data_IF_995307664580
#
_entry.id   IF_995307664580
#
_cell.length_a   1.000
_cell.length_b   1.000
_cell.length_c   1.000
_cell.angle_alpha   90.00
_cell.angle_beta   90.00
_cell.angle_gamma   90.00
#
_symmetry.space_group_name_H-M   'P 1'
#
loop_
_entity.id
_entity.type
_entity.pdbx_description
1 polymer ?
#
# COMPACT_ATOMS: atom_id res chain seq x y z
N UNK A 1 -12.01 -19.43 -7.21
CA UNK A 1 -10.87 -18.69 -7.45
C UNK A 1 -9.39 -18.97 -6.78
N UNK A 2 -8.37 -19.07 -7.67
CA UNK A 2 -6.88 -19.30 -7.67
C UNK A 2 -6.21 -17.91 -7.55
N UNK A 3 -4.79 -18.10 -7.45
CA UNK A 3 -3.85 -17.41 -7.44
C UNK A 3 -3.59 -16.43 -9.00
N UNK A 4 -4.17 -17.03 -9.66
CA UNK A 4 -4.13 -16.43 -11.36
C UNK A 4 -4.98 -15.71 -11.61
N UNK A 5 -6.08 -15.97 -11.27
CA UNK A 5 -7.37 -14.66 -11.50
C UNK A 5 -6.92 -13.83 -10.16
N UNK A 6 -6.77 -14.04 -9.35
CA UNK A 6 -6.08 -12.83 -8.29
C UNK A 6 -4.85 -11.69 -8.83
N UNK A 7 -4.02 -12.54 -9.30
CA UNK A 7 -3.04 -11.38 -10.22
C UNK A 7 -3.46 -10.82 -11.36
N UNK A 8 -4.66 -11.36 -12.32
CA UNK A 8 -5.07 -10.49 -13.40
C UNK A 8 -6.05 -9.41 -12.36
N UNK A 9 -7.23 -9.36 -11.60
CA UNK A 9 -7.26 -8.68 -11.35
C UNK A 9 -6.88 -7.44 -10.43
N UNK A 10 -5.48 -8.02 -9.64
CA UNK A 10 -4.50 -7.21 -9.32
C UNK A 10 -3.72 -6.08 -10.57
N UNK A 11 -3.93 -6.68 -11.52
CA UNK A 11 -3.42 -5.89 -12.51
C UNK A 11 -3.56 -4.17 -12.85
N UNK A 12 -4.90 -4.24 -12.70
CA UNK A 12 -5.26 -2.70 -13.26
C UNK A 12 -5.20 -1.94 -11.48
N UNK A 13 -4.85 -2.41 -10.35
CA UNK A 13 -4.80 -1.60 -9.33
C UNK A 13 -2.83 -1.27 -9.39
N UNK A 14 -2.26 -2.25 -9.39
CA UNK A 14 -0.94 -2.19 -9.42
C UNK A 14 -0.53 -1.20 -10.69
N UNK A 15 -1.04 -0.85 -11.63
CA UNK A 15 -0.84 -0.39 -12.89
C UNK A 15 -0.93 1.34 -12.36
N UNK A 16 -2.14 1.44 -11.61
CA UNK A 16 -2.54 2.95 -11.03
C UNK A 16 -1.79 3.33 -9.99
N UNK A 17 -1.45 2.13 -9.01
CA UNK A 17 -0.12 2.07 -8.22
C UNK A 17 1.11 2.96 -8.93
N UNK A 18 0.92 2.17 -9.52
CA UNK A 18 2.90 2.69 -10.04
C UNK A 18 2.47 4.32 -10.47
N UNK A 19 1.75 4.48 -10.80
CA UNK A 19 1.44 6.29 -11.65
C UNK A 19 1.06 7.05 -9.99
N UNK A 20 0.23 6.85 -8.74
CA UNK A 20 0.70 7.56 -7.53
C UNK A 20 1.71 7.47 -6.78
N UNK A 21 2.95 6.20 -6.76
CA UNK A 21 3.31 6.01 -5.97
C UNK A 21 4.50 6.55 -6.45
N UNK A 22 4.92 6.62 -8.51
CA UNK A 22 5.83 7.72 -8.91
C UNK A 22 5.30 8.85 -8.39
N UNK A 23 4.60 9.48 -8.32
CA UNK A 23 4.84 11.17 -7.34
C UNK A 23 5.22 11.33 -6.41
N UNK A 24 4.86 9.84 -5.45
CA UNK A 24 5.32 10.02 -4.21
C UNK A 24 6.68 9.78 -4.45
N UNK A 25 7.53 8.93 -4.92
CA UNK A 25 9.11 9.05 -4.91
C UNK A 25 9.81 10.07 -5.37
N UNK A 26 9.29 11.14 -6.31
CA UNK A 26 9.43 12.33 -6.56
C UNK A 26 9.80 13.30 -4.83
N UNK A 27 8.34 13.61 -5.00
CA UNK A 27 8.27 14.44 -3.99
C UNK A 27 9.29 14.23 -2.98
N UNK A 28 9.14 12.23 -2.24
CA UNK A 28 10.15 12.02 -1.16
C UNK A 28 11.84 12.82 -1.34
N UNK A 29 11.87 12.82 -2.56
CA UNK A 29 13.43 12.95 -3.02
C UNK A 29 13.71 14.83 -3.00
N UNK A 30 12.39 14.92 -3.39
CA UNK A 30 11.99 16.67 -3.39
C UNK A 30 12.49 17.29 -1.97
N UNK A 31 11.71 16.58 -1.33
CA UNK A 31 11.88 16.79 0.20
C UNK A 31 13.00 16.22 1.29
N UNK A 32 13.85 16.44 1.08
CA UNK A 32 15.65 15.75 1.04
C UNK A 32 15.30 14.47 1.59
N UNK A 33 14.58 13.49 1.15
CA UNK A 33 14.55 12.13 1.50
C UNK A 33 15.70 11.16 0.75
N UNK A 34 16.20 10.26 0.90
CA UNK A 34 17.21 9.38 0.23
C UNK A 34 16.41 8.58 -0.74
N UNK A 35 16.79 8.47 -1.75
CA UNK A 35 16.22 7.32 -2.46
C UNK A 35 15.94 5.63 -1.69
N UNK A 36 16.74 5.20 -0.67
CA UNK A 36 16.52 4.33 -0.51
C UNK A 36 15.13 4.16 0.98
N UNK A 37 15.27 5.60 1.64
CA UNK A 37 14.46 5.40 2.91
C UNK A 37 12.71 5.93 1.96
N UNK A 38 12.80 6.33 1.18
CA UNK A 38 11.00 6.40 -0.09
C UNK A 38 10.92 5.20 -0.61
N UNK A 39 11.63 4.69 -0.68
CA UNK A 39 11.63 3.11 -1.43
C UNK A 39 11.22 2.27 0.18
N UNK A 40 11.63 2.31 1.31
CA UNK A 40 11.91 1.62 2.44
C UNK A 40 10.10 2.04 2.97
N UNK A 41 9.92 3.42 2.80
CA UNK A 41 8.57 3.81 3.44
C UNK A 41 7.70 3.16 2.55
N UNK A 42 7.86 2.78 0.75
CA UNK A 42 6.72 2.65 0.29
C UNK A 42 6.52 1.06 0.19
N UNK A 43 7.79 0.18 0.36
CA UNK A 43 7.28 -0.95 1.14
C UNK A 43 7.20 -1.63 2.80
N UNK A 44 7.04 -0.45 3.52
CA UNK A 44 6.51 -1.03 4.91
C UNK A 44 5.10 -0.11 4.96
N UNK A 45 4.65 0.84 4.18
CA UNK A 45 3.47 1.63 4.74
C UNK A 45 2.58 1.71 2.82
N UNK A 46 1.68 0.64 2.95
CA UNK A 46 0.77 1.00 1.83
C UNK A 46 -0.51 1.81 1.39
N UNK A 47 -0.71 2.95 2.22
CA UNK A 47 -1.32 3.49 2.87
C UNK A 47 -1.87 4.79 2.14
N UNK A 48 -1.30 5.15 1.05
CA UNK A 48 -1.15 6.16 0.00
C UNK A 48 -1.03 7.58 0.88
N UNK A 49 -2.29 8.12 1.09
CA UNK A 49 -2.32 9.32 1.66
C UNK A 49 -2.05 9.53 2.87
N UNK A 50 -1.60 8.00 3.95
CA UNK A 50 -0.76 8.59 4.82
C UNK A 50 0.63 8.44 4.61
N UNK A 51 1.05 7.78 3.76
CA UNK A 51 2.59 8.62 3.45
C UNK A 51 2.89 9.68 2.74
N UNK A 52 1.93 10.22 2.34
CA UNK A 52 1.71 11.63 1.49
C UNK A 52 2.11 12.84 3.12
N UNK A 53 0.69 12.41 3.81
CA UNK A 53 1.05 13.21 4.97
C UNK A 53 1.67 12.71 6.14
N UNK A 54 2.95 11.75 6.32
CA UNK A 54 3.63 11.68 6.65
C UNK A 54 4.88 12.15 6.23
N UNK A 55 5.31 12.41 5.00
CA UNK A 55 6.08 13.03 4.25
C UNK A 55 6.07 14.20 4.56
N UNK A 56 5.23 14.75 4.78
CA UNK A 56 4.90 16.44 4.65
C UNK A 56 4.85 16.72 6.40
N UNK A 57 4.76 16.03 7.57
CA UNK A 57 5.06 16.13 9.09
C UNK A 57 6.62 15.75 8.75
N UNK A 58 7.40 14.88 8.22
CA UNK A 58 8.93 14.61 8.36
C UNK A 58 9.33 15.84 7.84
N UNK A 59 8.97 16.31 6.41
CA UNK A 59 9.85 17.72 5.96
C UNK A 59 9.38 18.46 6.80
N UNK A 60 8.36 19.16 7.88
CA UNK A 60 7.94 20.09 8.46
C UNK A 60 8.87 20.06 10.06
N UNK A 61 9.41 18.71 10.10
CA UNK A 61 10.15 18.46 11.36
C UNK A 61 9.18 18.41 12.47
N UNK A 62 8.12 17.82 11.83
CA UNK A 62 7.01 17.56 13.35
C UNK A 62 7.01 16.85 14.10
N UNK A 63 6.27 16.18 14.81
CA UNK A 63 6.61 15.53 16.33
C UNK A 63 5.85 14.37 15.45
N UNK A 64 6.91 13.56 16.74
CA UNK A 64 6.29 11.78 16.75
C UNK A 64 4.87 11.47 17.14
N UNK A 65 4.25 12.67 17.71
CA UNK A 65 2.29 12.56 18.46
C UNK A 65 2.00 13.31 17.55
N UNK A 66 2.09 14.18 16.20
CA UNK A 66 1.46 14.55 14.97
C UNK A 66 1.74 13.54 14.04
N UNK A 67 2.76 12.95 13.67
CA UNK A 67 3.21 11.51 13.06
C UNK A 67 2.07 10.40 13.26
N UNK A 68 2.12 10.16 14.30
CA UNK A 68 0.97 9.24 15.21
C UNK A 68 -0.20 9.17 15.31
N UNK A 69 -1.21 10.38 15.63
CA UNK A 69 -1.98 11.14 15.48
C UNK A 69 -2.36 11.05 13.65
N UNK A 70 -1.79 11.37 13.47
CA UNK A 70 -2.16 12.04 11.96
C UNK A 70 -2.32 10.87 11.05
N UNK A 71 -1.37 9.49 11.13
CA UNK A 71 -1.55 8.03 10.61
C UNK A 71 -2.46 7.58 11.48
N UNK A 72 -2.91 7.48 12.75
CA UNK A 72 -3.87 6.61 13.35
C UNK A 72 -5.34 7.21 12.66
N UNK A 73 -5.45 8.65 12.13
CA UNK A 73 -7.36 8.82 11.89
C UNK A 73 -7.04 9.05 10.47
N UNK A 74 -6.01 8.72 9.60
CA UNK A 74 -6.16 8.40 7.89
C UNK A 74 -6.47 6.91 8.13
N UNK A 75 -6.04 6.11 8.78
CA UNK A 75 -5.74 5.17 8.63
C UNK A 75 -6.89 3.99 9.24
N UNK A 76 -8.17 4.65 10.42
CA UNK A 76 -8.97 4.53 10.83
C UNK A 76 -10.02 3.51 9.48
N UNK A 77 -10.37 3.88 8.70
CA UNK A 77 -10.80 2.87 7.78
C UNK A 77 -10.37 1.63 7.36
N UNK A 78 -9.06 1.81 7.63
CA UNK A 78 -8.34 -0.33 7.04
C UNK A 78 -9.04 -0.65 8.62
N UNK A 79 -8.80 -0.26 9.42
CA UNK A 79 -9.39 -0.88 10.69
C UNK A 79 -10.90 -1.38 10.33
N UNK A 80 -12.26 -0.98 10.10
CA UNK A 80 -13.65 -1.03 9.58
C UNK A 80 -13.63 -1.70 8.33
N UNK A 81 -12.53 -1.91 7.00
CA UNK A 81 -12.29 -3.03 6.22
C UNK A 81 -11.57 -4.60 6.49
N UNK A 82 -10.96 -4.09 7.53
CA UNK A 82 -10.21 -5.24 7.78
C UNK A 82 -11.44 -6.14 8.51
N UNK A 83 -12.01 -5.52 9.70
CA UNK A 83 -13.31 -6.27 10.33
C UNK A 83 -14.33 -6.48 9.13
N UNK A 84 -14.73 -5.86 7.97
CA UNK A 84 -15.54 -6.53 6.66
C UNK A 84 -15.53 -7.70 6.42
N UNK A 85 -13.76 -7.64 5.80
CA UNK A 85 -13.00 -8.57 4.91
C UNK A 85 -12.87 -9.78 5.57
N UNK A 86 -12.68 -9.46 7.10
CA UNK A 86 -12.28 -10.74 7.93
C UNK A 86 -13.64 -11.79 8.16
N UNK A 87 -14.55 -11.53 7.52
CA UNK A 87 -16.04 -12.18 7.98
C UNK A 87 -16.12 -13.01 6.89
N UNK A 88 -15.35 -12.64 5.22
CA UNK A 88 -15.57 -12.92 4.09
C UNK A 88 -14.10 -13.89 3.47
N UNK A 89 -13.00 -14.00 4.75
CA UNK A 89 -11.68 -14.97 4.26
C UNK A 89 -12.35 -16.74 4.62
N UNK A 90 -12.03 -17.34 3.88
CA UNK A 90 -11.57 -18.60 4.44
C UNK A 90 -11.00 -18.81 5.32
N UNK A 91 -11.36 -20.08 6.02
CA UNK A 91 -10.46 -20.69 7.24
C UNK A 91 -9.24 -20.94 7.24
N UNK A 92 -8.59 -21.39 5.65
CA UNK A 92 -7.54 -20.88 5.66
C UNK A 92 -6.29 -19.58 6.10
N UNK A 93 -7.39 -18.61 6.43
CA UNK A 93 -6.21 -17.58 6.68
C UNK A 93 -5.90 -17.53 8.36
N UNK A 94 -5.38 -18.62 8.90
CA UNK A 94 -4.66 -18.27 10.08
C UNK A 94 -3.30 -18.18 10.24
N UNK A 95 -3.07 -17.78 11.65
CA UNK A 95 -1.80 -16.97 12.52
C UNK A 95 -1.20 -16.04 10.98
N UNK A 96 -0.04 -16.21 10.86
CA UNK A 96 0.50 -14.62 10.26
C UNK A 96 -0.33 -14.72 8.91
N UNK A 97 -0.96 -15.31 8.37
CA UNK A 97 -1.28 -15.05 7.11
C UNK A 97 -2.69 -13.30 7.62
N UNK A 98 -3.01 -13.76 8.46
CA UNK A 98 -4.13 -11.96 8.80
C UNK A 98 -2.90 -11.58 9.05
N UNK A 99 -2.06 -11.41 9.69
CA UNK A 99 -1.13 -9.87 9.61
C UNK A 99 -0.57 -9.98 8.66
N UNK A 100 -0.76 -10.87 7.79
CA UNK A 100 -0.27 -10.65 5.71
C UNK A 100 -1.53 -9.77 5.40
N UNK A 101 -2.69 -10.39 5.35
CA UNK A 101 -3.96 -9.74 5.18
C UNK A 101 -3.88 -8.05 5.36
N UNK A 102 -4.26 -7.71 6.71
CA UNK A 102 -4.07 -6.54 7.28
C UNK A 102 -2.80 -5.55 6.68
N UNK A 103 -1.85 -6.07 6.11
CA UNK A 103 -0.99 -5.18 5.94
C UNK A 103 -1.47 -5.04 4.47
N UNK A 104 -1.89 -5.78 3.81
CA UNK A 104 -2.24 -5.25 1.97
C UNK A 104 -3.29 -5.06 1.79
N UNK A 105 -4.26 -4.69 2.78
CA UNK A 105 -5.75 -4.26 2.73
C UNK A 105 -5.58 -2.47 2.05
N UNK A 106 -5.90 -2.39 1.14
CA UNK A 106 -6.13 -0.62 0.51
C UNK A 106 -7.55 -0.89 0.54
N UNK A 107 -7.85 0.54 -0.58
CA UNK A 107 -9.39 0.98 -0.70
C UNK A 107 -9.92 -0.08 -1.38
N UNK A 108 -8.85 0.07 -3.10
CA UNK A 108 -8.61 -0.96 -4.17
C UNK A 108 -9.07 -2.58 -3.95
N UNK A 109 -7.69 -2.82 -3.24
CA UNK A 109 -7.63 -3.98 -3.06
C UNK A 109 -9.11 -4.95 -1.98
N UNK A 110 -9.88 -3.79 -0.99
CA UNK A 110 -11.14 -4.30 -0.57
C UNK A 110 -11.82 -4.41 -1.53
N UNK A 111 -12.33 -3.44 -1.97
CA UNK A 111 -13.25 -3.16 -3.18
C UNK A 111 -13.36 -4.11 -3.95
N UNK A 112 -12.31 -5.15 -4.46
CA UNK A 112 -12.11 -5.70 -5.57
C UNK A 112 -12.39 -7.08 -4.57
N UNK A 113 -11.56 -7.47 -3.72
CA UNK A 113 -11.91 -8.58 -2.69
C UNK A 113 -13.36 -8.57 -2.23
N UNK A 114 -13.98 -7.65 -1.83
CA UNK A 114 -15.37 -7.78 -1.47
C UNK A 114 -16.40 -7.89 -2.35
N UNK A 115 -16.05 -7.49 -3.38
CA UNK A 115 -17.31 -8.15 -4.65
C UNK A 115 -17.60 -9.22 -4.84
N UNK A 116 -16.33 -10.47 -4.62
CA UNK A 116 -16.33 -11.97 -4.25
C UNK A 116 -17.92 -12.15 -4.37
N UNK A 117 -18.36 -13.29 -5.09
CA UNK A 117 -19.80 -13.42 -4.68
C UNK A 117 -19.64 -14.92 -3.28
N UNK A 118 -18.54 -15.50 -2.61
CA UNK A 118 -18.27 -16.51 -1.93
C UNK A 118 -17.03 -15.96 -1.11
N UNK A 119 -16.75 -17.10 -0.31
CA UNK A 119 -15.45 -17.31 0.44
C UNK A 119 -14.17 -16.82 -0.27
N UNK A 120 -13.19 -15.60 0.07
CA UNK A 120 -12.09 -15.30 -0.15
C UNK A 120 -11.05 -16.53 0.05
N UNK A 121 -10.57 -16.96 -0.83
CA UNK A 121 -8.98 -17.69 -0.75
C UNK A 121 -8.17 -16.92 -0.73
N UNK A 122 -7.04 -18.10 0.07
CA UNK A 122 -5.52 -17.15 0.63
C UNK A 122 -5.08 -17.14 -0.80
N UNK A 123 -4.69 -18.25 -1.42
CA UNK A 123 -4.31 -17.73 -2.82
C UNK A 123 -4.90 -16.87 -3.82
N UNK A 124 -5.71 -16.94 -3.61
CA UNK A 124 -6.61 -15.25 -4.58
C UNK A 124 -6.24 -14.40 -3.71
N UNK A 125 -6.42 -14.10 -2.74
CA UNK A 125 -5.85 -12.66 -1.68
C UNK A 125 -4.36 -12.14 -2.28
N UNK A 126 -3.69 -13.67 -1.96
CA UNK A 126 -1.96 -13.52 -2.33
C UNK A 126 -1.79 -12.81 -3.44
N UNK A 127 -2.57 -13.43 -4.65
CA UNK A 127 -2.59 -13.11 -6.34
C UNK A 127 -3.06 -11.70 -6.39
N UNK A 128 -3.72 -11.31 -5.60
CA UNK A 128 -4.64 -9.94 -5.90
C UNK A 128 -3.74 -8.67 -5.17
N UNK A 129 -2.67 -8.88 -4.12
CA UNK A 129 -2.05 -7.90 -3.58
C UNK A 129 -0.60 -7.70 -4.20
N UNK A 130 0.15 -9.41 -4.45
CA UNK A 130 1.49 -8.79 -5.15
C UNK A 130 1.68 -7.79 -6.20
N UNK A 131 0.71 -8.04 -7.53
CA UNK A 131 1.30 -6.89 -8.36
C UNK A 131 0.85 -5.20 -7.74
N UNK A 132 -0.01 -4.77 -6.95
CA UNK A 132 -0.04 -3.68 -6.46
C UNK A 132 1.20 -3.10 -5.41
N UNK A 133 1.44 -4.20 -4.68
CA UNK A 133 2.73 -4.26 -3.97
C UNK A 133 3.91 -3.97 -4.94
N UNK A 134 3.91 -4.52 -6.08
CA UNK A 134 5.45 -4.39 -6.53
C UNK A 134 5.32 -3.16 -7.42
N UNK A 135 3.73 -2.55 -7.84
CA UNK A 135 3.38 -1.19 -8.53
C UNK A 135 3.78 -0.56 -7.68
N UNK A 136 3.34 -0.10 -6.69
CA UNK A 136 3.98 0.81 -5.80
C UNK A 136 5.12 0.67 -5.27
N UNK A 137 5.58 -0.26 -5.04
CA UNK A 137 7.41 -0.11 -4.89
C UNK A 137 8.20 0.16 -6.07
N UNK A 138 7.66 0.21 -6.85
CA UNK A 138 8.39 0.58 -8.67
C UNK A 138 8.12 1.63 -8.89
N UNK A 139 6.81 2.04 -8.57
CA UNK A 139 6.77 3.59 -8.95
C UNK A 139 7.60 4.41 -8.25
N UNK A 140 7.39 3.98 -6.66
CA UNK A 140 8.42 5.16 -5.99
C UNK A 140 9.48 4.92 -6.69
N UNK A 141 10.55 3.78 -7.01
CA UNK A 141 11.87 3.78 -7.46
C UNK A 141 11.79 4.49 -8.29
N UNK A 142 11.03 4.60 -9.28
CA UNK A 142 11.20 5.02 -10.48
C UNK A 142 11.22 6.56 -10.25
N UNK A 143 10.24 7.16 -9.75
CA UNK A 143 10.27 8.17 -9.46
C UNK A 143 11.05 9.17 -8.37
N UNK A 144 11.86 8.60 -7.43
CA UNK A 144 12.70 8.98 -6.44
C UNK A 144 14.30 8.93 -7.10
N UNK A 145 14.32 7.65 -8.05
CA UNK A 145 15.84 7.99 -8.96
C UNK A 145 15.49 9.24 -10.14
N UNK A 146 14.35 9.48 -10.76
CA UNK A 146 14.42 10.27 -11.70
C UNK A 146 14.73 11.88 -10.90
N UNK A 147 14.10 11.85 -10.04
CA UNK A 147 14.55 13.48 -9.73
C UNK A 147 15.93 13.32 -8.77
N UNK A 148 16.55 12.07 -8.87
CA UNK A 148 17.98 11.68 -7.75
C UNK A 148 18.70 12.43 -9.09
N UNK A 149 18.45 12.06 -10.02
CA UNK A 149 19.81 11.97 -11.61
C UNK A 149 19.01 13.59 -12.18
N UNK A 150 18.10 14.28 -11.81
CA UNK A 150 18.02 15.47 -12.12
C UNK A 150 18.92 16.62 -10.98
N UNK A 151 19.08 16.62 -9.80
CA UNK A 151 19.50 17.18 -8.79
C UNK A 151 21.05 17.18 -8.73
N UNK A 152 21.28 16.09 -9.61
CA UNK A 152 22.45 16.00 -9.46
C UNK A 152 23.41 16.94 -10.53
#
# INVERSE_FOLDING_TARGET
MNFKQGIRDGIPIGLGYAAVSFAFGILAVDKDLTVSEAVLISLTNLTSAGQFAGLTIIAELGTLVEMALSQFIINLRYMLMAISLSQKVDDDFKGIWRWILGFAITDEIFAVAIQNPGKIKRNYFMGLTIIPIIGWTLGTLGGALLLSLIHI
#
